data_IF_101461419819
#
_entry.id   IF_101461419819
#
_cell.length_a   1.000
_cell.length_b   1.000
_cell.length_c   1.000
_cell.angle_alpha   90.00
_cell.angle_beta   90.00
_cell.angle_gamma   90.00
#
_symmetry.space_group_name_H-M   'P 1'
#
loop_
_entity.id
_entity.type
_entity.pdbx_description
1 polymer ?
#
# COMPACT_ATOMS: atom_id res chain seq x y z
N UNK A 1 -10.54 44.59 -27.56
CA UNK A 1 -10.73 44.73 -26.42
C UNK A 1 -10.05 46.33 -26.00
N UNK A 2 -10.91 46.93 -25.03
CA UNK A 2 -10.37 48.50 -25.04
C UNK A 2 -9.52 48.16 -23.05
N UNK A 3 -8.32 48.95 -23.09
CA UNK A 3 -7.71 48.87 -21.30
C UNK A 3 -8.01 50.28 -21.09
N UNK A 4 -7.75 49.81 -19.51
CA UNK A 4 -8.02 51.31 -18.70
C UNK A 4 -6.38 50.81 -17.66
N UNK A 5 -5.76 51.93 -17.48
CA UNK A 5 -4.66 51.87 -16.10
C UNK A 5 -4.75 53.13 -15.62
N UNK A 6 -4.71 52.79 -14.22
CA UNK A 6 -4.73 54.34 -13.60
C UNK A 6 -3.65 54.78 -13.19
N UNK A 7 -2.95 55.83 -13.33
CA UNK A 7 -1.90 56.70 -13.50
C UNK A 7 -1.12 56.55 -11.76
N UNK A 8 -1.34 55.09 -11.21
CA UNK A 8 -0.68 55.03 -9.80
C UNK A 8 0.84 54.77 -9.53
N UNK A 9 1.15 53.82 -11.01
CA UNK A 9 2.48 53.75 -11.35
C UNK A 9 3.62 54.53 -12.06
N UNK A 10 4.77 54.42 -11.75
CA UNK A 10 5.75 55.18 -12.19
C UNK A 10 6.14 55.13 -13.70
N UNK A 11 7.09 56.23 -14.14
CA UNK A 11 7.28 56.04 -15.26
C UNK A 11 7.85 55.29 -15.85
N UNK A 12 8.79 54.36 -14.92
CA UNK A 12 9.71 53.34 -15.45
C UNK A 12 8.43 51.70 -15.19
N UNK A 13 7.77 51.94 -14.61
CA UNK A 13 7.10 50.71 -14.64
C UNK A 13 6.69 49.79 -15.76
N UNK A 14 6.97 48.54 -15.65
CA UNK A 14 6.75 47.64 -16.79
C UNK A 14 5.27 47.02 -16.29
N UNK A 15 4.56 47.65 -17.75
CA UNK A 15 3.03 46.62 -18.26
C UNK A 15 2.62 45.78 -18.37
N UNK A 16 2.46 44.57 -18.21
CA UNK A 16 2.50 43.06 -18.65
C UNK A 16 1.26 43.38 -19.63
N UNK A 17 0.66 42.83 -20.75
CA UNK A 17 -0.66 42.65 -21.65
C UNK A 17 -0.21 40.87 -22.07
N UNK A 18 -1.67 40.24 -21.14
CA UNK A 18 -1.88 38.46 -20.89
C UNK A 18 -3.05 38.51 -21.78
N UNK A 19 -3.54 37.77 -22.95
CA UNK A 19 -4.67 37.10 -23.07
C UNK A 19 -4.50 35.50 -23.73
N UNK A 20 -5.42 34.81 -23.50
CA UNK A 20 -5.06 33.71 -23.50
C UNK A 20 -5.09 33.43 -25.56
N UNK A 21 -4.67 32.43 -25.36
CA UNK A 21 -4.03 32.44 -27.50
C UNK A 21 -3.70 33.59 -27.79
N UNK A 22 -2.57 34.41 -27.03
CA UNK A 22 -1.88 35.34 -27.86
C UNK A 22 -0.55 35.47 -27.04
N UNK A 23 0.73 35.90 -27.53
CA UNK A 23 1.70 36.32 -26.57
C UNK A 23 1.77 37.37 -25.64
N UNK A 24 2.44 36.99 -24.72
CA UNK A 24 2.02 38.13 -23.90
C UNK A 24 3.68 39.02 -23.84
N UNK A 25 2.94 40.47 -23.94
CA UNK A 25 3.75 41.59 -24.13
C UNK A 25 4.08 42.39 -23.14
N UNK A 26 5.53 42.37 -22.82
CA UNK A 26 6.08 43.84 -21.59
C UNK A 26 6.42 45.02 -22.36
N UNK A 27 5.62 46.01 -22.13
CA UNK A 27 6.19 46.92 -22.22
C UNK A 27 6.52 48.14 -20.95
N UNK A 28 7.61 48.95 -21.16
CA UNK A 28 7.79 50.38 -19.84
C UNK A 28 6.78 51.18 -20.41
N UNK A 29 5.75 51.64 -19.13
CA UNK A 29 5.06 52.65 -18.80
C UNK A 29 4.77 53.79 -20.27
N UNK A 30 6.37 54.36 -20.34
CA UNK A 30 6.85 55.37 -21.47
C UNK A 30 6.27 54.68 -22.75
N UNK A 31 6.42 53.69 -23.05
CA UNK A 31 5.95 53.19 -24.13
C UNK A 31 5.26 52.77 -25.29
N UNK A 32 3.91 52.75 -24.23
CA UNK A 32 2.82 52.02 -24.30
C UNK A 32 2.41 52.75 -25.55
N UNK A 33 1.97 51.82 -26.59
CA UNK A 33 1.21 52.93 -27.87
C UNK A 33 -0.43 52.88 -27.77
N UNK A 34 -1.07 53.43 -28.28
CA UNK A 34 -2.78 53.49 -28.09
C UNK A 34 -2.88 52.23 -28.07
N UNK A 35 -2.29 51.71 -29.58
CA UNK A 35 -2.98 49.72 -29.68
C UNK A 35 -1.85 49.28 -29.89
N UNK A 36 -2.18 48.33 -28.94
CA UNK A 36 -1.47 47.20 -29.11
C UNK A 36 -1.76 45.99 -29.67
N UNK A 37 -1.03 45.53 -30.69
CA UNK A 37 -0.79 44.36 -31.43
C UNK A 37 -0.34 43.33 -31.04
N UNK A 38 -1.28 42.27 -30.95
CA UNK A 38 -0.65 41.01 -29.83
C UNK A 38 -0.66 39.97 -30.95
N UNK A 39 0.55 39.27 -31.20
CA UNK A 39 0.52 38.27 -31.70
C UNK A 39 -0.15 36.75 -31.16
N UNK A 40 -0.96 36.21 -32.35
CA UNK A 40 -1.69 34.90 -31.67
C UNK A 40 -0.73 33.49 -31.59
N UNK A 41 -0.44 33.03 -30.80
CA UNK A 41 0.27 31.57 -30.44
C UNK A 41 -0.56 30.76 -30.40
N UNK A 42 -0.38 29.62 -30.72
CA UNK A 42 -0.46 28.69 -30.03
C UNK A 42 0.05 27.85 -28.90
N UNK A 43 -0.93 28.11 -27.93
CA UNK A 43 -1.05 27.29 -26.45
C UNK A 43 -0.89 25.85 -27.07
N UNK A 44 0.20 25.09 -27.28
CA UNK A 44 0.23 23.73 -26.97
C UNK A 44 0.23 22.82 -25.66
N UNK A 45 -1.15 23.04 -25.44
CA UNK A 45 -1.58 22.45 -24.35
C UNK A 45 -0.74 20.59 -23.83
N UNK A 46 0.12 20.36 -23.59
CA UNK A 46 0.88 18.89 -23.42
C UNK A 46 -0.84 18.39 -23.09
N UNK A 47 -0.31 17.07 -24.59
CA UNK A 47 -1.79 16.07 -23.79
C UNK A 47 -2.15 15.78 -22.91
N UNK A 48 -3.19 16.47 -22.37
CA UNK A 48 -4.21 16.31 -21.44
C UNK A 48 -4.79 14.75 -20.96
N UNK A 49 -3.64 13.98 -21.01
CA UNK A 49 -4.37 12.85 -21.39
C UNK A 49 -5.34 12.39 -20.20
N UNK A 50 -6.43 13.06 -21.01
CA UNK A 50 -7.91 12.65 -20.21
C UNK A 50 -8.28 11.11 -20.11
N UNK A 51 -7.71 10.88 -19.41
CA UNK A 51 -8.13 9.31 -18.31
C UNK A 51 -9.37 8.93 -18.77
N UNK A 52 -10.20 8.91 -19.97
CA UNK A 52 -11.55 8.16 -19.69
C UNK A 52 -11.86 7.08 -18.30
N UNK A 53 -12.98 6.32 -18.38
CA UNK A 53 -13.66 6.03 -17.36
C UNK A 53 -12.06 4.84 -17.48
N UNK A 54 -12.06 5.47 -15.71
CA UNK A 54 -10.63 3.80 -15.58
C UNK A 54 -11.19 3.14 -15.70
N UNK A 55 -10.57 1.96 -16.25
CA UNK A 55 -11.07 0.77 -16.87
C UNK A 55 -11.31 -0.08 -15.22
N UNK A 56 -12.37 -1.12 -15.31
CA UNK A 56 -12.97 -1.95 -14.44
C UNK A 56 -11.66 -2.69 -13.63
N UNK A 57 -10.66 -3.08 -14.71
CA UNK A 57 -9.01 -3.67 -14.03
C UNK A 57 -8.49 -3.10 -13.35
N UNK A 58 -8.26 -1.72 -13.76
CA UNK A 58 -7.69 -0.83 -13.37
C UNK A 58 -7.70 -0.13 -11.72
N UNK A 59 -9.18 -0.33 -11.98
CA UNK A 59 -9.71 0.13 -10.59
C UNK A 59 -9.67 -1.26 -9.49
N UNK A 60 -9.47 -2.11 -9.96
CA UNK A 60 -9.27 -3.41 -9.12
C UNK A 60 -7.92 -3.84 -8.49
N UNK A 61 -7.41 -3.40 -9.49
CA UNK A 61 -6.20 -3.33 -8.98
C UNK A 61 -5.12 -2.24 -8.26
N UNK A 62 -5.59 -0.99 -8.28
CA UNK A 62 -5.66 0.01 -7.41
C UNK A 62 -5.94 -0.41 -6.03
N UNK A 63 -7.30 -1.29 -5.41
CA UNK A 63 -8.33 -1.61 -4.48
C UNK A 63 -7.16 -2.45 -3.66
N UNK A 64 -6.81 -3.16 -4.72
CA UNK A 64 -5.56 -4.46 -4.46
C UNK A 64 -4.91 -4.03 -3.29
N UNK A 65 -3.86 -2.82 -4.22
CA UNK A 65 -2.98 -2.02 -3.57
C UNK A 65 -2.76 -1.56 -2.44
N UNK A 66 -4.13 -0.66 -2.32
CA UNK A 66 -4.47 0.22 -1.22
C UNK A 66 -4.83 -1.08 0.15
N UNK A 67 -5.34 -2.09 -0.26
CA UNK A 67 -5.55 -3.61 0.61
C UNK A 67 -4.40 -4.11 1.07
N UNK A 68 -3.50 -4.23 0.16
CA UNK A 68 -2.46 -4.76 0.39
C UNK A 68 -1.41 -4.01 1.32
N UNK A 69 -1.43 -2.69 1.00
CA UNK A 69 -0.41 -1.76 1.54
C UNK A 69 -0.71 -1.43 3.11
N UNK A 70 -2.37 -2.08 3.30
CA UNK A 70 -3.05 -1.70 4.05
C UNK A 70 -2.67 -3.18 5.46
N UNK A 71 -2.65 -4.32 4.90
CA UNK A 71 -1.89 -5.45 5.75
C UNK A 71 -0.76 -5.71 6.05
N UNK A 72 -0.04 -5.61 4.76
CA UNK A 72 1.47 -6.00 4.82
C UNK A 72 2.32 -5.57 5.74
N UNK A 73 2.07 -5.00 6.85
CA UNK A 73 2.59 -4.62 8.06
C UNK A 73 1.94 -5.66 9.24
N UNK A 74 0.80 -6.02 9.13
CA UNK A 74 0.85 -7.56 9.94
C UNK A 74 0.83 -8.87 9.95
N UNK A 75 1.49 -8.90 8.61
CA UNK A 75 1.94 -10.10 7.97
C UNK A 75 3.41 -10.05 8.03
N UNK A 76 3.97 -8.81 8.06
CA UNK A 76 5.78 -8.87 8.62
C UNK A 76 5.42 -9.33 9.92
N UNK A 77 4.70 -8.47 11.04
CA UNK A 77 4.84 -8.95 12.67
C UNK A 77 4.92 -10.64 12.55
N UNK A 78 3.60 -11.08 11.53
CA UNK A 78 3.43 -12.76 11.51
C UNK A 78 4.86 -13.18 11.49
N UNK A 79 5.71 -12.52 10.01
CA UNK A 79 6.81 -13.39 9.96
C UNK A 79 8.13 -13.01 11.15
N UNK A 80 8.03 -12.39 11.73
CA UNK A 80 8.79 -12.16 12.78
C UNK A 80 8.55 -13.08 13.84
N UNK A 81 7.49 -13.27 14.56
CA UNK A 81 6.91 -14.30 15.01
C UNK A 81 7.70 -16.43 14.75
N UNK A 82 7.20 -15.89 13.45
CA UNK A 82 8.00 -17.10 12.56
C UNK A 82 9.35 -17.60 13.16
N UNK A 83 9.98 -16.27 12.64
CA UNK A 83 11.56 -16.86 12.82
C UNK A 83 12.08 -16.71 14.08
N UNK A 84 11.56 -15.64 15.40
CA UNK A 84 11.85 -15.79 16.60
C UNK A 84 11.52 -17.71 16.94
N UNK A 85 10.34 -18.17 16.78
CA UNK A 85 9.96 -19.54 17.21
C UNK A 85 10.56 -20.25 16.27
N UNK A 86 11.69 -20.46 15.48
CA UNK A 86 12.28 -21.27 14.84
C UNK A 86 13.61 -21.01 15.53
N UNK A 87 14.22 -20.28 15.73
CA UNK A 87 14.93 -19.98 16.67
C UNK A 87 15.08 -20.69 18.34
N UNK A 88 13.70 -20.31 18.66
CA UNK A 88 13.27 -20.89 20.25
C UNK A 88 12.98 -23.04 19.74
N UNK A 89 12.84 -23.23 18.59
CA UNK A 89 12.42 -24.22 18.49
C UNK A 89 13.53 -25.38 18.31
N UNK A 90 14.93 -24.94 18.19
CA UNK A 90 16.14 -25.34 17.82
C UNK A 90 16.63 -25.57 19.25
N UNK A 91 16.66 -24.32 20.17
CA UNK A 91 16.84 -24.33 21.76
C UNK A 91 16.29 -25.38 22.47
N UNK A 92 14.85 -25.99 22.23
CA UNK A 92 14.07 -26.61 22.51
C UNK A 92 14.38 -28.17 22.04
N UNK A 93 14.85 -28.33 20.65
CA UNK A 93 15.36 -29.79 20.66
C UNK A 93 16.05 -30.58 21.47
N UNK A 94 16.64 -29.88 22.83
CA UNK A 94 17.96 -30.47 23.63
C UNK A 94 16.55 -30.78 25.26
N UNK A 95 15.63 -30.60 24.87
CA UNK A 95 14.58 -30.75 26.05
C UNK A 95 13.87 -32.63 25.69
N UNK A 96 13.71 -33.15 26.96
CA UNK A 96 13.14 -34.49 27.05
C UNK A 96 11.42 -33.90 26.23
N UNK A 97 10.62 -34.74 25.40
CA UNK A 97 9.37 -34.83 24.82
C UNK A 97 8.19 -34.07 25.82
N UNK A 98 7.75 -34.57 26.89
CA UNK A 98 6.81 -33.95 27.50
C UNK A 98 7.46 -32.36 28.03
N UNK A 99 8.65 -32.01 28.47
CA UNK A 99 9.20 -30.51 28.81
C UNK A 99 8.89 -29.94 27.36
N UNK A 100 9.37 -30.67 26.38
CA UNK A 100 8.85 -30.08 25.16
C UNK A 100 7.45 -29.57 24.64
N UNK A 101 6.93 -30.37 24.81
CA UNK A 101 5.52 -29.94 24.85
C UNK A 101 4.89 -28.96 25.17
N UNK A 102 5.43 -29.28 26.76
CA UNK A 102 4.68 -27.87 27.47
C UNK A 102 4.81 -26.68 27.43
N UNK A 103 6.26 -26.60 26.92
CA UNK A 103 6.85 -25.16 26.57
C UNK A 103 6.81 -24.65 25.58
N UNK A 104 6.57 -25.63 24.20
CA UNK A 104 5.82 -25.00 22.92
C UNK A 104 4.50 -24.78 23.32
N UNK A 105 3.56 -25.16 23.81
CA UNK A 105 1.69 -25.24 24.24
C UNK A 105 2.04 -23.82 25.14
N UNK A 106 3.64 -23.55 26.07
CA UNK A 106 3.14 -22.14 26.63
C UNK A 106 3.56 -21.10 25.86
N UNK A 107 4.72 -21.14 25.13
CA UNK A 107 4.59 -20.12 23.86
C UNK A 107 3.52 -19.71 22.80
N UNK A 108 3.28 -20.76 22.67
CA UNK A 108 2.00 -20.14 21.69
C UNK A 108 0.84 -19.84 22.18
N UNK A 109 0.64 -19.82 23.59
CA UNK A 109 0.03 -18.81 24.05
C UNK A 109 0.30 -17.41 24.76
N UNK A 110 1.41 -17.35 24.86
CA UNK A 110 2.83 -16.15 24.68
C UNK A 110 2.52 -15.28 23.73
N UNK A 111 2.46 -16.16 22.50
CA UNK A 111 2.50 -15.28 21.02
C UNK A 111 1.14 -14.84 20.56
N UNK A 112 -0.20 -15.79 20.59
CA UNK A 112 -1.51 -15.70 20.83
C UNK A 112 -2.08 -14.65 21.62
N UNK A 113 -1.77 -14.22 23.21
CA UNK A 113 -2.04 -12.96 23.90
C UNK A 113 -1.55 -11.55 23.40
N UNK A 114 0.07 -11.76 22.93
CA UNK A 114 0.55 -10.66 22.77
C UNK A 114 0.14 -9.86 21.28
N UNK A 115 -0.33 -11.01 19.98
CA UNK A 115 -0.91 -10.86 19.14
C UNK A 115 -2.61 -10.34 19.27
N UNK A 116 -3.25 -11.06 20.19
CA UNK A 116 -4.77 -10.09 20.29
C UNK A 116 -4.65 -8.83 21.33
N UNK A 117 -3.74 -8.49 22.06
CA UNK A 117 -3.60 -7.41 23.04
C UNK A 117 -3.07 -6.50 21.94
N UNK A 118 -2.04 -6.21 20.93
CA UNK A 118 -1.75 -5.52 20.27
C UNK A 118 -2.48 -5.23 18.59
N UNK A 119 -3.34 -6.23 17.95
CA UNK A 119 -3.60 -6.35 16.56
C UNK A 119 -5.29 -6.87 16.81
N UNK A 120 -5.71 -7.33 17.92
CA UNK A 120 -7.16 -7.24 17.92
C UNK A 120 -7.69 -6.80 17.34
N UNK A 121 -8.16 -5.64 17.69
CA UNK A 121 -8.50 -4.33 17.21
C UNK A 121 -8.40 -3.84 15.50
N UNK A 122 -7.73 -4.12 15.23
CA UNK A 122 -7.11 -3.50 14.13
C UNK A 122 -7.46 -4.90 12.84
N UNK A 123 -7.33 -5.79 13.63
CA UNK A 123 -7.51 -7.08 12.77
C UNK A 123 -9.37 -6.88 12.66
N UNK A 124 -10.04 -6.90 13.84
CA UNK A 124 -11.44 -7.15 13.27
C UNK A 124 -12.08 -5.89 12.69
N UNK A 125 -11.31 -4.76 12.45
CA UNK A 125 -11.85 -3.62 11.91
C UNK A 125 -11.24 -3.98 9.79
N UNK A 126 -10.98 -5.32 9.89
CA UNK A 126 -10.12 -5.55 8.15
C UNK A 126 -11.43 -6.07 7.78
N UNK A 127 -11.85 -5.52 6.48
CA UNK A 127 -12.73 -5.91 5.73
C UNK A 127 -12.75 -7.87 5.24
N UNK A 128 -13.53 -8.19 4.66
CA UNK A 128 -13.50 -9.46 4.08
C UNK A 128 -12.25 -9.77 3.36
N UNK A 129 -11.78 -8.64 2.29
CA UNK A 129 -11.16 -8.82 1.39
C UNK A 129 -9.68 -8.83 1.89
N UNK A 130 -9.49 -7.62 2.94
CA UNK A 130 -8.20 -6.99 3.52
C UNK A 130 -7.82 -8.64 4.31
N UNK A 131 -8.88 -9.14 5.19
CA UNK A 131 -8.03 -10.71 5.50
C UNK A 131 -7.90 -11.80 4.72
N UNK A 132 -8.18 -11.68 3.64
CA UNK A 132 -8.33 -12.98 3.01
C UNK A 132 -6.45 -12.40 2.13
N UNK A 133 -6.79 -11.06 1.88
CA UNK A 133 -5.16 -11.10 1.56
C UNK A 133 -4.31 -11.16 2.49
N UNK A 134 -4.65 -10.81 3.81
CA UNK A 134 -3.65 -10.66 5.09
C UNK A 134 -3.53 -12.44 5.02
N UNK A 135 -4.13 -13.19 5.05
CA UNK A 135 -4.02 -14.87 5.40
C UNK A 135 -2.99 -14.77 4.20
N UNK A 136 -3.23 -14.76 3.41
CA UNK A 136 -2.29 -14.90 1.69
C UNK A 136 -1.08 -14.34 1.97
N UNK A 137 -0.60 -13.33 2.18
CA UNK A 137 0.73 -12.91 3.03
C UNK A 137 1.15 -13.71 4.17
N UNK A 138 0.51 -14.03 5.08
CA UNK A 138 1.18 -15.32 5.90
C UNK A 138 1.62 -16.28 5.46
N UNK A 139 0.26 -16.50 4.06
CA UNK A 139 0.53 -18.03 3.17
C UNK A 139 2.62 -17.81 3.21
N UNK A 140 2.34 -16.58 2.24
CA UNK A 140 3.69 -16.61 1.57
C UNK A 140 5.07 -16.52 2.61
N UNK A 141 5.12 -15.66 3.47
CA UNK A 141 6.00 -15.70 4.51
C UNK A 141 5.95 -17.41 5.00
N UNK A 142 5.46 -18.09 5.29
CA UNK A 142 5.23 -19.39 5.82
C UNK A 142 5.70 -20.56 4.92
N UNK A 143 5.63 -20.01 3.55
CA UNK A 143 6.44 -20.75 2.64
C UNK A 143 7.79 -20.82 2.07
N UNK A 144 8.13 -19.10 3.23
CA UNK A 144 9.39 -19.55 3.26
C UNK A 144 9.96 -20.09 4.75
N UNK A 145 9.39 -20.56 5.31
CA UNK A 145 9.44 -21.17 6.54
C UNK A 145 9.41 -22.54 6.90
N UNK A 146 9.93 -23.76 7.18
CA UNK A 146 10.29 -24.55 7.25
C UNK A 146 8.54 -25.49 7.65
N UNK A 147 8.42 -26.48 6.76
CA UNK A 147 6.69 -27.17 6.39
C UNK A 147 6.69 -27.17 8.29
N UNK A 148 7.71 -27.90 9.31
CA UNK A 148 7.31 -28.16 10.55
C UNK A 148 6.62 -27.03 11.42
N UNK A 149 7.61 -26.09 11.33
CA UNK A 149 7.06 -24.76 11.83
C UNK A 149 5.43 -24.41 11.46
N UNK A 150 5.26 -24.43 10.29
CA UNK A 150 3.69 -24.22 9.81
C UNK A 150 3.26 -25.25 10.41
N UNK A 151 3.26 -26.33 10.43
CA UNK A 151 2.36 -27.21 11.15
C UNK A 151 2.02 -27.21 12.67
N UNK A 152 3.14 -26.64 13.46
CA UNK A 152 3.23 -26.58 14.49
C UNK A 152 2.17 -25.08 14.89
N UNK A 153 2.07 -24.36 14.15
CA UNK A 153 1.81 -22.53 14.34
C UNK A 153 0.22 -22.66 14.33
N UNK A 154 -0.12 -23.98 13.29
CA UNK A 154 -1.62 -24.40 12.63
C UNK A 154 -1.98 -24.94 13.87
N UNK A 155 -1.62 -26.14 14.11
CA UNK A 155 -1.69 -26.70 15.61
C UNK A 155 -1.59 -26.06 17.19
N UNK A 156 -1.05 -24.89 17.40
CA UNK A 156 -0.39 -24.77 18.44
C UNK A 156 -1.47 -23.61 19.01
N UNK A 157 -2.29 -22.96 18.13
CA UNK A 157 -3.43 -21.62 18.40
C UNK A 157 -4.58 -22.24 19.27
N UNK A 158 -5.15 -21.30 20.17
CA UNK A 158 -6.69 -21.88 20.47
C UNK A 158 -7.48 -21.91 19.24
N UNK A 159 -8.86 -22.46 20.22
CA UNK A 159 -10.29 -22.54 18.81
C UNK A 159 -10.35 -20.98 19.05
N UNK A 160 -10.57 -20.49 19.86
CA UNK A 160 -10.56 -18.73 20.06
C UNK A 160 -9.94 -17.69 18.79
N UNK A 161 -8.78 -18.08 19.24
CA UNK A 161 -8.31 -17.49 17.35
C UNK A 161 -8.89 -17.85 16.41
N UNK A 162 -8.87 -19.65 16.39
CA UNK A 162 -9.31 -19.88 14.56
C UNK A 162 -10.79 -19.26 14.46
N UNK A 163 -11.88 -19.20 15.28
CA UNK A 163 -12.68 -18.39 15.09
C UNK A 163 -12.79 -17.16 14.60
N UNK A 164 -11.37 -16.27 15.58
CA UNK A 164 -11.61 -14.71 15.38
C UNK A 164 -11.06 -15.24 13.64
N UNK A 165 -10.33 -15.34 13.16
CA UNK A 165 -10.06 -15.73 12.09
C UNK A 165 -11.01 -16.30 10.40
N UNK A 166 -11.56 -17.29 11.29
CA UNK A 166 -12.88 -17.46 10.41
C UNK A 166 -14.03 -16.94 10.06
N UNK A 167 -14.13 -16.13 11.29
CA UNK A 167 -15.60 -15.08 11.04
C UNK A 167 -14.94 -14.12 10.32
N UNK A 168 -13.92 -13.68 10.26
CA UNK A 168 -13.31 -12.64 9.34
C UNK A 168 -12.82 -12.57 7.68
N UNK A 169 -12.36 -14.17 7.65
CA UNK A 169 -12.05 -14.75 6.28
C UNK A 169 -12.94 -15.62 5.41
N UNK A 170 -13.85 -15.98 6.33
CA UNK A 170 -14.31 -17.06 5.60
C UNK A 170 -13.91 -18.00 5.64
N UNK A 171 -14.42 -19.32 5.05
CA UNK A 171 -14.07 -20.80 5.06
C UNK A 171 -13.13 -21.05 3.78
N UNK A 172 -12.24 -20.39 3.37
CA UNK A 172 -11.64 -20.89 2.27
C UNK A 172 -10.05 -20.27 2.52
N UNK A 173 -9.60 -21.14 3.76
CA UNK A 173 -8.14 -21.11 4.11
C UNK A 173 -7.61 -21.93 3.40
N UNK A 174 -7.58 -22.33 2.61
CA UNK A 174 -6.73 -23.64 2.27
C UNK A 174 -6.55 -23.33 0.53
N UNK A 175 -6.38 -22.40 0.49
CA UNK A 175 -5.49 -21.72 -1.53
C UNK A 175 -4.04 -21.42 -0.81
N UNK A 176 -3.12 -22.41 -1.49
CA UNK A 176 -2.26 -21.88 -1.32
C UNK A 176 -1.68 -20.88 -1.98
N UNK A 177 -0.38 -19.75 -1.63
CA UNK A 177 0.03 -18.60 -1.96
C UNK A 177 0.45 -18.81 -3.39
N UNK A 178 0.43 -18.44 -4.43
CA UNK A 178 1.05 -18.60 -5.52
C UNK A 178 1.55 -17.28 -6.43
N UNK A 179 3.05 -17.09 -6.35
CA UNK A 179 3.52 -15.90 -7.15
C UNK A 179 3.34 -15.29 -8.38
N UNK A 180 3.24 -16.31 -9.07
CA UNK A 180 3.25 -17.14 -10.59
C UNK A 180 1.58 -16.35 -11.30
N UNK A 181 0.46 -17.03 -10.50
CA UNK A 181 -0.75 -16.86 -10.52
C UNK A 181 -1.61 -15.48 -10.22
N UNK A 182 -2.64 -15.72 -11.13
CA UNK A 182 -3.86 -14.54 -10.72
C UNK A 182 -3.30 -13.33 -9.92
N UNK A 183 -4.37 -13.45 -8.71
CA UNK A 183 -4.38 -12.48 -7.99
C UNK A 183 -3.24 -12.47 -6.85
N UNK A 184 -2.49 -13.44 -6.64
CA UNK A 184 -0.95 -13.42 -6.11
C UNK A 184 -0.27 -13.04 -6.87
N UNK A 185 -0.12 -13.39 -8.05
CA UNK A 185 0.97 -12.26 -8.81
C UNK A 185 0.96 -10.88 -8.81
N UNK A 186 -0.39 -10.40 -8.94
CA UNK A 186 -0.49 -8.99 -8.19
C UNK A 186 -0.15 -8.39 -7.39
N UNK A 187 -0.54 -9.23 -6.21
CA UNK A 187 -0.54 -9.10 -4.55
C UNK A 187 1.57 -9.07 -4.58
N UNK A 188 2.15 -10.09 -5.36
CA UNK A 188 3.44 -10.18 -5.73
C UNK A 188 4.07 -8.85 -5.84
N UNK A 189 3.97 -8.18 -7.29
CA UNK A 189 4.37 -7.22 -7.68
C UNK A 189 3.88 -6.14 -7.11
N UNK A 190 2.89 -5.96 -6.04
CA UNK A 190 3.10 -4.69 -5.09
C UNK A 190 3.85 -4.75 -3.90
N UNK A 191 4.01 -5.96 -3.19
CA UNK A 191 5.13 -6.13 -2.51
C UNK A 191 6.71 -5.92 -3.12
N UNK A 192 6.65 -6.10 -3.55
CA UNK A 192 8.31 -6.03 -4.75
C UNK A 192 8.43 -4.42 -4.81
N UNK A 193 7.80 -3.33 -5.06
CA UNK A 193 7.11 -2.01 -4.80
C UNK A 193 7.21 -1.62 -3.80
N UNK A 194 6.74 -2.12 -2.04
CA UNK A 194 6.82 -1.71 -1.01
C UNK A 194 8.37 -1.82 -0.83
N UNK A 195 8.74 -3.25 -0.98
CA UNK A 195 9.85 -3.85 -0.50
C UNK A 195 11.33 -2.72 -0.82
N UNK A 196 10.73 -2.23 -2.69
CA UNK A 196 11.93 -1.74 -3.46
C UNK A 196 11.17 -0.49 -4.23
N UNK A 197 11.29 0.82 -3.58
CA UNK A 197 10.58 1.93 -3.77
C UNK A 197 11.29 2.32 -5.20
N UNK A 198 12.88 2.17 -5.10
CA UNK A 198 14.04 3.08 -6.04
C UNK A 198 13.59 2.05 -7.27
N UNK A 199 13.60 1.31 -7.13
CA UNK A 199 13.53 0.39 -8.62
C UNK A 199 12.32 0.34 -9.92
N UNK A 200 11.27 0.80 -9.33
CA UNK A 200 10.13 1.64 -10.05
C UNK A 200 9.67 3.08 -10.06
#
# INVERSE_FOLDING_TARGET
GKFFYNDIFGNNDTITFSLIGYETIQLAKSKIPKIIKMKKTTINLDMVEVFGRVSRHKKKITKIERDVRKVYPYAKVFSNYLENYESIMDTLNNFSMINRYFKKRKLFREIEDDLLARYDYSIRKLTKQQGRILIRLIDREANRTSFNIIKDFRNGFTAGFWQITARLFGHNLKSNYNPLIGEDKVIEHIIEKIENPTKF
#
